data_IF_999072708607
#
_entry.id   IF_999072708607
#
_cell.length_a   1.000
_cell.length_b   1.000
_cell.length_c   1.000
_cell.angle_alpha   90.00
_cell.angle_beta   90.00
_cell.angle_gamma   90.00
#
_symmetry.space_group_name_H-M   'P 1'
#
loop_
_entity.id
_entity.type
_entity.pdbx_description
1 polymer ?
#
# COMPACT_ATOMS: atom_id res chain seq x y z
N UNK A 1 27.72 7.69 9.17
CA UNK A 1 26.86 6.61 8.97
C UNK A 1 25.37 7.20 8.43
N UNK A 2 25.13 5.87 7.22
CA UNK A 2 23.71 6.54 6.41
C UNK A 2 22.51 6.47 7.46
N UNK A 3 21.98 7.83 7.54
CA UNK A 3 20.78 7.62 8.45
C UNK A 3 19.45 6.41 7.27
N UNK A 4 19.13 5.94 8.81
CA UNK A 4 17.69 4.75 8.61
C UNK A 4 16.85 5.27 7.45
N UNK A 5 16.65 4.53 6.59
CA UNK A 5 15.39 5.06 5.33
C UNK A 5 14.45 5.22 6.08
N UNK A 6 13.20 5.94 5.16
CA UNK A 6 12.34 6.39 6.16
C UNK A 6 11.34 5.57 5.03
N UNK A 7 9.99 4.73 5.66
CA UNK A 7 9.06 4.71 4.86
C UNK A 7 7.49 5.37 5.30
N UNK A 8 6.59 5.87 3.79
CA UNK A 8 5.20 6.08 4.41
C UNK A 8 4.58 4.93 4.34
N UNK A 9 3.45 4.28 4.46
CA UNK A 9 2.13 3.11 4.91
C UNK A 9 0.60 3.75 4.94
N UNK A 10 0.05 3.80 3.54
CA UNK A 10 -0.97 4.06 3.72
C UNK A 10 -1.59 2.87 3.84
N UNK A 11 -3.14 2.67 5.52
CA UNK A 11 -3.63 1.67 5.74
C UNK A 11 -2.79 0.43 6.22
N UNK A 12 -1.71 1.03 6.83
CA UNK A 12 -0.24 0.43 7.78
C UNK A 12 -0.62 0.17 9.08
N UNK A 13 -2.24 0.09 9.61
CA UNK A 13 -2.36 -0.68 10.80
C UNK A 13 -2.93 -1.85 10.79
N UNK A 14 -3.09 -2.71 9.94
CA UNK A 14 -3.73 -4.05 9.54
C UNK A 14 -2.99 -4.19 8.04
N UNK A 15 -3.16 -5.92 8.10
CA UNK A 15 -3.20 -7.15 6.98
C UNK A 15 -1.78 -6.40 6.13
N UNK A 16 -1.40 -6.75 5.11
CA UNK A 16 -0.17 -6.18 4.17
C UNK A 16 0.58 -5.06 4.97
N UNK A 17 -0.12 -4.45 5.09
CA UNK A 17 0.02 -2.64 5.89
C UNK A 17 1.70 -3.07 6.96
N UNK A 18 0.34 -3.70 7.92
CA UNK A 18 1.50 -3.70 9.37
C UNK A 18 2.44 -5.11 9.33
N UNK A 19 2.28 -5.79 8.27
CA UNK A 19 3.46 -6.71 8.10
C UNK A 19 4.72 -6.15 7.63
N UNK A 20 4.54 -5.05 6.38
CA UNK A 20 5.37 -4.33 5.39
C UNK A 20 6.05 -3.47 6.91
N UNK A 21 5.34 -2.72 7.53
CA UNK A 21 5.61 -1.88 8.68
C UNK A 21 6.67 -2.89 9.67
N UNK A 22 6.13 -3.85 10.28
CA UNK A 22 7.19 -5.16 11.09
C UNK A 22 8.77 -4.83 10.26
N UNK A 23 8.59 -5.66 9.20
CA UNK A 23 9.61 -6.03 8.51
C UNK A 23 10.95 -5.00 8.50
N UNK A 24 10.37 -3.71 8.16
CA UNK A 24 10.99 -2.67 8.03
C UNK A 24 11.30 -1.98 9.20
N UNK A 25 10.70 -1.78 10.78
CA UNK A 25 11.03 -1.59 11.82
C UNK A 25 12.41 -2.76 12.26
N UNK A 26 12.13 -3.76 11.90
CA UNK A 26 13.04 -5.21 12.54
C UNK A 26 14.34 -4.97 11.38
N UNK A 27 14.44 -4.39 10.11
CA UNK A 27 15.43 -3.52 9.86
C UNK A 27 16.16 -3.06 10.10
N UNK A 28 15.60 -2.27 11.01
CA UNK A 28 16.58 -0.40 11.69
C UNK A 28 15.74 0.75 11.02
N UNK A 29 14.84 0.45 9.97
CA UNK A 29 14.72 2.17 9.39
C UNK A 29 13.47 2.34 9.82
N UNK A 30 12.95 3.91 9.32
CA UNK A 30 11.91 4.26 10.15
C UNK A 30 10.90 4.02 9.52
N UNK A 31 9.49 4.19 10.05
CA UNK A 31 8.18 3.81 9.09
C UNK A 31 7.05 4.92 9.61
N UNK A 32 6.05 5.53 8.94
CA UNK A 32 5.36 5.90 9.09
C UNK A 32 4.08 5.57 8.45
N UNK A 33 2.92 5.20 9.37
CA UNK A 33 2.19 4.56 9.12
C UNK A 33 0.46 5.76 8.91
N UNK A 34 -0.25 5.55 8.11
CA UNK A 34 -1.82 5.48 8.00
C UNK A 34 -2.59 5.27 8.43
N UNK A 35 -4.16 5.45 9.05
CA UNK A 35 -5.40 4.69 8.92
C UNK A 35 -6.43 5.69 9.39
N UNK A 36 -7.71 4.72 9.36
CA UNK A 36 -8.79 5.64 9.74
C UNK A 36 -8.98 5.55 10.92
N UNK A 37 -9.05 4.49 11.67
CA UNK A 37 -9.10 3.66 13.01
C UNK A 37 -8.33 3.99 14.08
N UNK A 38 -8.17 5.10 15.03
CA UNK A 38 -7.46 5.62 15.68
C UNK A 38 -6.65 4.77 16.66
N UNK A 39 -7.83 3.29 17.24
CA UNK A 39 -7.66 2.29 18.11
C UNK A 39 -6.74 1.48 17.65
N UNK A 40 -7.05 0.92 16.55
CA UNK A 40 -6.41 0.08 15.72
C UNK A 40 -4.80 0.86 15.27
N UNK A 41 -4.68 1.68 15.45
CA UNK A 41 -3.17 2.20 15.06
C UNK A 41 -2.31 2.50 16.48
N UNK A 42 -2.87 2.98 17.73
CA UNK A 42 -2.41 2.55 18.85
C UNK A 42 -2.44 0.96 18.82
N UNK A 43 -3.16 0.37 18.85
CA UNK A 43 -3.02 -1.11 19.22
C UNK A 43 -1.57 -1.74 18.15
N UNK A 44 -1.74 -1.48 17.14
CA UNK A 44 -0.58 -1.88 16.33
C UNK A 44 0.85 -1.09 17.23
N UNK A 45 0.69 -0.22 17.71
CA UNK A 45 2.22 0.44 17.93
C UNK A 45 2.20 -0.09 19.38
N UNK A 46 1.46 -0.32 20.52
CA UNK A 46 1.40 -1.19 21.26
C UNK A 46 1.86 -2.67 21.46
N UNK A 47 1.44 -3.27 20.44
CA UNK A 47 1.68 -4.97 20.11
C UNK A 47 3.63 -4.70 19.47
N UNK A 48 3.77 -3.67 18.91
CA UNK A 48 5.24 -3.28 18.74
C UNK A 48 5.79 -2.85 19.87
N UNK A 49 5.61 -2.73 21.02
CA UNK A 49 6.52 -2.13 22.10
C UNK A 49 6.57 -0.43 21.43
N UNK A 50 5.97 0.27 21.02
CA UNK A 50 5.75 1.42 20.72
C UNK A 50 7.44 2.21 20.46
N UNK A 51 7.94 1.26 19.57
CA UNK A 51 9.20 2.03 18.92
C UNK A 51 9.26 3.01 18.60
N UNK A 52 9.90 3.36 18.86
CA UNK A 52 10.58 5.14 18.59
C UNK A 52 11.28 5.50 16.96
N UNK A 53 11.04 4.15 15.97
CA UNK A 53 11.25 4.22 14.89
C UNK A 53 9.63 4.18 14.05
N UNK A 54 8.63 4.46 14.17
CA UNK A 54 6.86 4.11 14.07
C UNK A 54 6.68 5.81 14.77
N UNK A 55 6.12 6.14 13.76
CA UNK A 55 5.04 7.47 13.52
C UNK A 55 3.81 6.97 13.27
N UNK A 56 2.60 6.73 13.98
CA UNK A 56 0.96 6.42 13.96
C UNK A 56 0.44 7.74 13.23
N UNK A 57 -0.48 7.78 12.54
CA UNK A 57 -0.72 9.08 11.38
C UNK A 57 -2.29 8.96 11.55
N UNK A 58 -3.21 9.06 12.24
CA UNK A 58 -4.66 9.17 11.76
C UNK A 58 -5.21 9.68 10.23
N UNK A 59 -5.61 9.42 9.41
CA UNK A 59 -5.97 10.26 8.21
C UNK A 59 -6.98 8.75 7.14
N UNK A 60 -7.65 9.07 6.04
CA UNK A 60 -7.63 8.91 5.15
C UNK A 60 -7.09 9.04 3.82
N UNK A 61 -7.04 7.63 3.41
CA UNK A 61 -6.12 8.17 2.08
C UNK A 61 -6.61 8.56 0.77
N UNK A 62 -8.11 8.61 0.84
CA UNK A 62 -8.90 9.20 0.14
C UNK A 62 -9.02 11.27 0.30
N UNK A 63 -8.34 11.41 1.21
CA UNK A 63 -8.88 13.18 1.56
C UNK A 63 -7.45 13.20 1.33
N UNK A 64 -7.27 14.57 0.33
CA UNK A 64 -6.10 14.85 -0.17
C UNK A 64 -5.22 15.58 0.98
N UNK A 65 -6.19 16.50 1.91
CA UNK A 65 -5.45 17.24 2.64
C UNK A 65 -5.03 16.39 4.30
N UNK A 66 -5.15 15.29 4.45
CA UNK A 66 -5.21 14.18 5.36
C UNK A 66 -3.54 13.60 5.03
N UNK A 67 -3.81 13.30 3.19
CA UNK A 67 -2.52 12.38 3.00
C UNK A 67 -1.12 13.69 2.57
N UNK A 68 -1.45 14.69 2.56
CA UNK A 68 -0.59 15.90 2.54
C UNK A 68 -0.05 16.02 3.88
N UNK A 69 -0.94 15.99 4.90
CA UNK A 69 -0.60 16.27 6.53
C UNK A 69 0.47 15.33 7.06
N UNK A 70 -0.14 13.69 6.49
CA UNK A 70 0.41 12.46 6.80
C UNK A 70 2.41 13.02 5.69
N UNK A 71 2.41 13.20 4.71
CA UNK A 71 4.00 13.39 4.58
C UNK A 71 4.84 14.43 4.91
N UNK A 72 4.04 15.28 5.31
CA UNK A 72 4.79 16.71 6.00
C UNK A 72 5.07 16.56 7.49
N UNK A 73 4.07 15.36 8.25
CA UNK A 73 4.28 14.72 9.53
C UNK A 73 6.06 13.59 9.65
N UNK A 74 5.39 12.89 8.88
CA UNK A 74 6.39 11.79 8.48
C UNK A 74 8.15 12.94 7.95
N UNK A 75 7.85 13.85 7.13
CA UNK A 75 8.89 14.79 7.19
C UNK A 75 9.84 15.46 8.18
N UNK A 76 8.97 16.26 8.81
CA UNK A 76 8.95 16.81 9.88
C UNK A 76 9.75 15.98 11.04
N UNK A 77 9.20 14.43 11.46
CA UNK A 77 9.26 13.61 12.32
C UNK A 77 11.16 12.81 11.89
N UNK A 78 10.86 12.42 10.74
CA UNK A 78 12.49 11.63 10.41
C UNK A 78 13.57 12.71 9.49
N UNK A 79 12.97 13.61 8.70
CA UNK A 79 13.67 14.44 8.17
C UNK A 79 13.88 14.23 6.28
N UNK A 80 13.14 13.36 6.30
CA UNK A 80 13.59 12.59 5.07
C UNK A 80 12.38 11.38 4.69
N UNK A 81 12.32 11.26 3.15
CA UNK A 81 11.06 10.28 3.09
C UNK A 81 11.72 9.44 1.68
N UNK A 82 11.89 8.31 1.31
CA UNK A 82 12.32 7.31 0.95
C UNK A 82 11.58 6.26 0.15
N UNK A 83 10.76 6.19 1.09
CA UNK A 83 10.10 4.98 0.25
C UNK A 83 8.18 5.60 0.43
N UNK A 84 6.92 5.57 -0.01
CA UNK A 84 6.06 5.40 -0.19
C UNK A 84 5.17 4.41 -0.76
N UNK A 85 4.44 3.28 0.44
CA UNK A 85 3.76 2.44 0.22
C UNK A 85 2.08 2.54 -0.02
N UNK A 86 0.97 2.67 -1.27
CA UNK A 86 0.13 2.84 -1.67
C UNK A 86 -0.70 1.69 -1.23
N UNK A 87 -0.76 1.42 -0.39
CA UNK A 87 -1.34 0.34 0.22
C UNK A 87 -3.24 -0.11 0.37
N UNK A 88 -3.51 1.06 1.09
CA UNK A 88 -4.70 1.50 1.99
C UNK A 88 -5.60 1.35 0.50
N UNK A 89 -6.56 0.36 0.94
CA UNK A 89 -7.76 -0.39 0.10
C UNK A 89 -8.65 -1.69 0.56
N UNK A 90 -10.19 -1.49 -0.32
CA UNK A 90 -10.97 -2.28 0.16
C UNK A 90 -11.63 -2.59 -1.00
N UNK A 91 -12.32 -3.64 -0.57
CA UNK A 91 -13.67 -4.70 -1.67
C UNK A 91 -14.54 -4.12 -1.09
N UNK A 92 -15.94 -3.68 -1.85
CA UNK A 92 -17.75 -4.24 -1.66
C UNK A 92 -18.21 -5.90 -1.63
N UNK A 93 -17.35 -6.25 -2.30
CA UNK A 93 -17.93 -7.84 -2.39
C UNK A 93 -19.15 -8.00 -2.77
N UNK A 94 -19.59 -7.22 -4.09
CA UNK A 94 -20.63 -6.49 -4.35
C UNK A 94 -20.46 -6.63 -6.08
N UNK A 95 -21.54 -6.43 -6.82
CA UNK A 95 -21.40 -6.81 -8.40
C UNK A 95 -22.19 -5.49 -8.99
N UNK A 96 -21.79 -5.00 -10.05
CA UNK A 96 -22.43 -3.58 -10.31
C UNK A 96 -24.10 -3.91 -11.10
N UNK A 97 -24.85 -5.05 -10.85
CA UNK A 97 -26.04 -5.11 -11.05
C UNK A 97 -26.98 -5.22 -9.95
N UNK A 98 -26.07 -5.38 -8.94
CA UNK A 98 -26.65 -5.26 -7.16
C UNK A 98 -26.23 -4.60 -6.23
N UNK A 99 -25.04 -3.94 -6.47
CA UNK A 99 -24.32 -3.52 -5.23
C UNK A 99 -25.02 -2.11 -4.91
N UNK A 100 -23.99 -1.12 -4.19
CA UNK A 100 -24.56 0.12 -3.65
C UNK A 100 -23.26 1.16 -4.20
N UNK A 101 -23.90 1.65 -5.18
CA UNK A 101 -23.53 3.01 -5.30
C UNK A 101 -22.40 3.71 -4.60
N UNK A 102 -22.72 4.15 -2.80
CA UNK A 102 -22.25 4.90 -2.20
C UNK A 102 -20.75 4.20 -1.80
N UNK A 103 -21.44 3.01 -1.29
CA UNK A 103 -19.81 1.99 -1.40
C UNK A 103 -18.40 2.13 -2.50
N UNK A 104 -19.44 2.06 -3.59
CA UNK A 104 -18.22 2.05 -4.73
C UNK A 104 -17.76 3.35 -5.12
N UNK A 105 -18.22 4.06 -4.60
CA UNK A 105 -17.68 5.91 -4.85
C UNK A 105 -16.34 6.05 -3.41
N UNK A 106 -16.59 4.95 -2.57
CA UNK A 106 -15.85 4.98 -1.16
C UNK A 106 -14.57 4.27 -1.61
N UNK A 107 -14.96 3.01 -2.25
CA UNK A 107 -14.06 2.04 -3.03
C UNK A 107 -13.02 3.34 -3.86
N UNK A 108 -13.52 3.82 -4.38
CA UNK A 108 -12.79 4.21 -6.03
C UNK A 108 -11.72 5.22 -5.38
N UNK A 109 -12.76 6.33 -4.73
CA UNK A 109 -11.87 7.19 -3.61
C UNK A 109 -10.53 6.52 -3.05
N UNK A 110 -10.65 5.32 -2.51
CA UNK A 110 -9.79 4.71 -1.41
C UNK A 110 -8.76 4.11 -2.45
N UNK A 111 -9.09 3.39 -3.73
CA UNK A 111 -8.19 2.28 -4.18
C UNK A 111 -7.61 3.49 -5.59
N UNK A 112 -8.34 3.94 -6.22
CA UNK A 112 -8.01 4.87 -7.55
C UNK A 112 -7.19 6.09 -6.76
N UNK A 113 -8.21 7.01 -7.11
CA UNK A 113 -7.67 8.49 -5.98
C UNK A 113 -6.78 8.44 -4.72
N UNK A 114 -6.60 7.77 -3.93
CA UNK A 114 -5.58 7.37 -2.46
C UNK A 114 -4.05 7.31 -2.93
N UNK A 115 -3.75 6.29 -4.00
CA UNK A 115 -2.78 6.02 -4.33
C UNK A 115 -1.81 7.49 -5.48
N UNK A 116 -2.94 7.68 -6.08
CA UNK A 116 -2.15 9.20 -7.09
C UNK A 116 -2.42 10.38 -5.81
N UNK A 117 -3.35 10.60 -4.86
CA UNK A 117 -2.88 11.84 -4.19
C UNK A 117 -1.82 11.41 -2.96
N UNK A 118 -1.46 10.57 -2.95
CA UNK A 118 0.26 9.85 -2.20
C UNK A 118 1.59 10.21 -2.87
N UNK A 119 1.24 9.81 -4.34
CA UNK A 119 2.66 10.26 -4.93
C UNK A 119 2.37 11.30 -5.32
N UNK A 120 1.36 12.41 -5.72
CA UNK A 120 1.63 14.03 -5.87
C UNK A 120 2.26 14.58 -4.94
N UNK A 121 1.54 14.03 -3.26
CA UNK A 121 2.37 14.88 -2.13
C UNK A 121 3.99 14.11 -1.31
N UNK A 122 4.09 13.36 -2.33
CA UNK A 122 5.57 12.53 -1.56
C UNK A 122 6.28 13.07 -2.59
N UNK A 123 6.28 12.72 -4.06
CA UNK A 123 7.00 13.31 -5.31
C UNK A 123 8.57 14.18 -5.38
N UNK A 124 7.84 15.20 -4.45
CA UNK A 124 9.74 15.85 -4.58
C UNK A 124 10.27 15.47 -3.10
N UNK A 125 10.17 15.00 -2.46
CA UNK A 125 10.65 14.40 -1.19
C UNK A 125 11.78 12.95 -2.27
N UNK A 126 10.66 12.03 -2.84
CA UNK A 126 11.08 10.81 -3.30
C UNK A 126 12.10 11.57 -4.60
N UNK A 127 12.13 12.80 -4.79
CA UNK A 127 13.19 13.31 -5.86
C UNK A 127 14.30 13.39 -5.17
N UNK A 128 14.03 13.79 -4.19
CA UNK A 128 15.70 14.31 -3.36
C UNK A 128 16.39 13.24 -3.13
N UNK A 129 15.47 12.07 -2.44
CA UNK A 129 16.21 10.95 -2.29
C UNK A 129 16.25 10.13 -3.27
N UNK A 130 16.00 9.99 -4.33
CA UNK A 130 15.73 8.84 -5.85
C UNK A 130 15.19 7.81 -4.72
N UNK A 131 13.95 7.91 -4.51
CA UNK A 131 13.45 7.14 -3.30
C UNK A 131 12.29 5.97 -4.21
N UNK A 132 11.10 5.55 -3.78
CA UNK A 132 10.67 4.53 -4.37
C UNK A 132 8.70 4.91 -4.04
N UNK A 133 8.13 4.05 -5.07
CA UNK A 133 6.79 4.15 -4.90
C UNK A 133 6.64 3.03 -5.23
N UNK A 134 5.81 2.20 -4.23
CA UNK A 134 5.00 0.63 -3.65
C UNK A 134 3.61 0.92 -4.09
N UNK A 135 2.90 0.40 -5.16
CA UNK A 135 1.14 0.14 -5.05
C UNK A 135 1.09 -1.07 -5.11
N UNK A 136 -0.04 -1.35 -3.89
CA UNK A 136 -0.65 -2.53 -4.00
C UNK A 136 -1.91 -2.81 -4.27
N UNK A 137 -1.41 -3.71 -5.51
CA UNK A 137 -2.78 -3.53 -6.41
C UNK A 137 -3.34 -5.11 -6.24
N UNK A 138 -3.42 -5.99 -7.12
CA UNK A 138 -3.86 -7.34 -6.78
C UNK A 138 -4.02 -7.83 -8.17
N UNK A 139 -4.21 -9.15 -8.08
CA UNK A 139 -4.24 -10.21 -9.47
C UNK A 139 -5.76 -10.22 -10.08
N UNK A 140 -6.79 -9.35 -9.00
CA UNK A 140 -7.92 -8.89 -9.75
C UNK A 140 -7.51 -7.43 -10.73
N UNK A 141 -6.66 -6.76 -11.02
CA UNK A 141 -6.06 -5.62 -12.19
C UNK A 141 -5.18 -6.61 -13.34
N UNK A 142 -5.12 -7.76 -13.02
CA UNK A 142 -4.88 -8.59 -14.74
C UNK A 142 -6.02 -9.69 -15.08
N UNK A 143 -6.76 -9.46 -14.11
CA UNK A 143 -8.15 -10.55 -14.51
C UNK A 143 -9.20 -9.44 -14.53
N UNK A 144 -10.33 -10.59 -15.75
CA UNK A 144 -11.60 -10.40 -15.78
C UNK A 144 -12.82 -11.28 -15.19
N UNK A 145 -13.29 -10.45 -13.79
CA UNK A 145 -14.45 -11.21 -13.27
C UNK A 145 -15.55 -10.67 -13.65
N UNK A 146 -16.51 -11.60 -13.88
CA UNK A 146 -17.88 -10.43 -14.17
C UNK A 146 -18.47 -10.12 -12.87
N UNK A 147 -18.99 -8.56 -13.42
CA UNK A 147 -19.35 -7.47 -12.48
C UNK A 147 -18.42 -7.14 -10.92
N UNK A 148 -17.13 -7.05 -11.10
CA UNK A 148 -16.75 -7.23 -10.32
C UNK A 148 -15.74 -5.81 -9.97
N UNK A 149 -16.75 -4.86 -9.75
CA UNK A 149 -16.16 -3.56 -9.52
C UNK A 149 -15.02 -3.22 -8.65
N UNK A 150 -14.60 -3.89 -7.82
CA UNK A 150 -13.06 -3.79 -7.32
C UNK A 150 -11.65 -4.40 -8.21
N UNK A 151 -12.00 -5.19 -9.28
CA UNK A 151 -11.47 -6.07 -10.15
C UNK A 151 -11.30 -4.35 -10.98
N UNK A 152 -12.31 -3.89 -11.58
CA UNK A 152 -12.35 -2.36 -12.52
C UNK A 152 -10.81 -1.32 -11.36
N UNK A 153 -11.23 -1.04 -10.13
CA UNK A 153 -10.43 -0.52 -9.18
C UNK A 153 -8.95 -0.61 -9.29
N UNK A 154 -8.16 -2.00 -9.28
CA UNK A 154 -7.44 -2.83 -9.30
C UNK A 154 -6.47 -2.54 -11.24
N UNK A 155 -7.42 -2.91 -11.90
CA UNK A 155 -7.12 -2.17 -13.04
C UNK A 155 -6.52 -0.93 -13.50
N UNK A 156 -7.31 -0.06 -12.76
CA UNK A 156 -6.76 1.54 -12.98
C UNK A 156 -5.22 1.72 -12.06
N UNK A 157 -4.68 0.85 -11.09
CA UNK A 157 -3.94 0.71 -9.81
C UNK A 157 -3.11 -0.01 -10.67
N UNK A 158 -3.16 -0.69 -11.77
CA UNK A 158 -2.40 -1.38 -12.50
C UNK A 158 -1.75 -0.21 -13.72
N UNK A 159 -2.86 0.28 -14.55
CA UNK A 159 -2.13 1.51 -15.10
C UNK A 159 -2.07 3.18 -14.56
N UNK A 160 -2.14 3.03 -13.42
CA UNK A 160 -1.09 4.27 -13.01
C UNK A 160 0.30 3.51 -12.47
N UNK A 161 0.10 2.63 -12.00
CA UNK A 161 1.68 2.01 -11.86
C UNK A 161 2.86 2.49 -13.27
N UNK A 162 2.32 1.57 -14.06
CA UNK A 162 2.71 2.04 -15.36
C UNK A 162 2.46 3.66 -16.21
N UNK A 163 1.66 4.72 -15.71
CA UNK A 163 1.45 5.57 -16.25
C UNK A 163 2.87 6.59 -15.37
N UNK A 164 2.46 6.02 -14.07
CA UNK A 164 3.95 6.50 -13.12
C UNK A 164 5.16 6.21 -13.03
N UNK A 165 5.79 5.28 -13.61
CA UNK A 165 6.59 4.90 -14.13
C UNK A 165 7.69 5.66 -14.48
N UNK A 166 6.55 5.75 -15.84
CA UNK A 166 7.29 6.17 -17.03
C UNK A 166 7.70 8.00 -16.94
N UNK A 167 7.11 8.49 -16.05
CA UNK A 167 6.99 10.16 -15.58
C UNK A 167 8.12 9.84 -14.60
N UNK A 168 8.25 9.63 -13.80
CA UNK A 168 9.10 9.72 -12.50
C UNK A 168 10.56 9.05 -12.75
N UNK A 169 10.89 7.97 -13.66
CA UNK A 169 11.99 7.26 -14.22
C UNK A 169 12.97 8.35 -13.91
N UNK A 170 12.86 9.44 -15.08
CA UNK A 170 14.09 10.58 -14.87
C UNK A 170 14.83 10.82 -13.70
N UNK A 171 13.72 10.96 -13.60
CA UNK A 171 14.06 11.71 -11.84
C UNK A 171 14.80 10.57 -10.65
N UNK A 172 15.47 9.13 -11.44
CA UNK A 172 15.91 8.09 -10.55
C UNK A 172 14.71 8.01 -9.60
N UNK A 173 13.36 8.07 -9.37
CA UNK A 173 12.35 7.42 -8.68
C UNK A 173 12.12 5.72 -9.19
N UNK A 174 11.79 4.67 -8.62
CA UNK A 174 11.27 3.70 -8.88
C UNK A 174 9.85 3.67 -8.58
N UNK A 175 9.05 2.33 -9.37
CA UNK A 175 7.93 2.22 -9.33
C UNK A 175 7.57 1.14 -9.26
N UNK A 176 7.16 0.34 -8.20
CA UNK A 176 6.72 -1.12 -8.11
C UNK A 176 5.42 -1.33 -7.77
N UNK A 177 4.16 -2.41 -8.94
CA UNK A 177 3.24 -3.22 -8.48
C UNK A 177 3.37 -4.18 -7.76
N UNK A 178 3.06 -4.08 -6.65
CA UNK A 178 2.93 -5.71 -6.09
C UNK A 178 1.36 -5.88 -5.97
N UNK A 179 1.10 -7.16 -7.16
CA UNK A 179 -0.06 -7.77 -7.14
C UNK A 179 -0.56 -9.20 -6.26
N UNK A 180 -0.42 -8.57 -5.04
CA UNK A 180 -1.19 -10.43 -4.33
C UNK A 180 -2.68 -11.14 -4.93
N UNK A 181 -2.48 -12.26 -4.99
CA UNK A 181 -3.86 -13.06 -4.72
C UNK A 181 -4.43 -13.16 -3.73
N UNK A 182 -5.05 -14.40 -3.46
CA UNK A 182 -5.69 -14.20 -2.03
C UNK A 182 -4.66 -14.15 -0.85
N UNK A 183 -4.93 -13.01 0.38
CA UNK A 183 -4.11 -13.11 1.46
C UNK A 183 -5.46 -13.37 2.63
N UNK A 184 -4.80 -14.14 3.53
CA UNK A 184 -5.57 -13.73 4.98
C UNK A 184 -5.36 -12.46 5.68
N UNK A 185 -6.45 -11.75 5.29
CA UNK A 185 -6.20 -10.29 5.87
C UNK A 185 -7.77 -9.80 6.45
N UNK A 186 -8.23 -9.13 7.08
CA UNK A 186 -8.78 -7.99 7.56
C UNK A 186 -9.63 -7.77 6.47
N UNK A 187 -9.63 -7.90 4.99
CA UNK A 187 -9.92 -7.24 3.61
C UNK A 187 -11.43 -8.24 3.62
N UNK A 188 -11.43 -9.28 4.03
CA UNK A 188 -12.14 -10.23 4.11
C UNK A 188 -13.15 -10.17 5.32
N UNK A 189 -13.47 -8.93 5.95
CA UNK A 189 -14.68 -9.05 6.97
C UNK A 189 -15.46 -8.40 6.22
N UNK A 190 -16.87 -9.23 7.07
CA UNK A 190 -18.01 -8.84 6.57
C UNK A 190 -18.27 -10.11 5.28
N UNK A 191 -17.38 -10.43 4.83
CA UNK A 191 -17.79 -11.42 3.18
C UNK A 191 -18.24 -12.95 4.10
N UNK A 192 -18.97 -12.96 5.53
CA UNK A 192 -19.21 -14.20 5.69
C UNK A 192 -18.19 -15.29 5.48
N UNK A 193 -16.55 -14.78 5.76
CA UNK A 193 -15.44 -16.14 6.01
C UNK A 193 -14.70 -15.81 4.60
N UNK A 194 -13.52 -16.16 5.20
CA UNK A 194 -12.38 -16.31 4.44
C UNK A 194 -12.96 -17.32 2.81
N UNK A 195 -12.02 -16.97 1.61
CA UNK A 195 -12.21 -17.56 0.44
C UNK A 195 -11.60 -19.08 0.50
N UNK A 196 -12.72 -20.16 -0.10
CA UNK A 196 -11.85 -21.26 -0.22
C UNK A 196 -10.88 -21.36 -1.24
N UNK A 197 -9.64 -22.46 -0.19
CA UNK A 197 -8.52 -22.90 -0.76
C UNK A 197 -7.45 -21.97 0.11
N UNK A 198 -6.14 -22.32 -0.55
CA UNK A 198 -4.91 -21.71 0.01
C UNK A 198 -4.86 -20.10 -0.14
N UNK A 199 -4.32 -19.86 1.15
CA UNK A 199 -3.80 -18.32 1.61
C UNK A 199 -2.26 -18.24 1.41
N UNK A 200 -2.14 -16.86 1.54
CA UNK A 200 -0.52 -15.87 1.54
C UNK A 200 -0.97 -15.73 2.50
N UNK A 201 -0.18 -15.52 3.28
CA UNK A 201 -0.18 -14.57 4.62
C UNK A 201 0.24 -13.37 4.13
N UNK A 202 0.07 -12.17 5.63
CA UNK A 202 0.17 -11.13 4.99
C UNK A 202 1.64 -10.44 5.11
N UNK A 203 2.47 -11.45 5.80
CA UNK A 203 4.16 -11.40 5.94
C UNK A 203 4.40 -12.44 4.55
N UNK A 204 4.13 -12.68 3.86
CA UNK A 204 4.62 -13.34 2.38
C UNK A 204 4.25 -12.35 1.28
N UNK A 205 3.28 -11.53 1.91
CA UNK A 205 3.38 -10.00 0.79
C UNK A 205 4.20 -9.08 1.13
N UNK A 206 4.86 -9.15 2.73
CA UNK A 206 5.30 -7.81 3.40
C UNK A 206 7.03 -8.45 2.58
N UNK A 207 7.08 -9.69 2.55
CA UNK A 207 8.76 -10.04 2.36
C UNK A 207 8.75 -9.72 0.73
N UNK A 208 7.79 -9.81 -0.32
CA UNK A 208 7.73 -9.60 -1.56
C UNK A 208 7.77 -7.52 -1.89
N UNK A 209 7.19 -7.29 -0.78
CA UNK A 209 7.60 -5.42 -1.04
C UNK A 209 8.93 -5.08 -0.37
N UNK A 210 9.09 -5.64 0.45
CA UNK A 210 10.27 -5.68 1.44
C UNK A 210 11.40 -5.78 -0.28
N UNK A 211 11.71 -7.02 -0.27
CA UNK A 211 12.36 -7.26 -1.61
C UNK A 211 12.37 -6.09 -2.40
N UNK A 212 11.92 -6.13 -3.40
CA UNK A 212 11.49 -5.28 -4.10
C UNK A 212 12.21 -3.80 -3.64
N UNK A 213 11.30 -2.56 -2.56
CA UNK A 213 11.94 -2.03 -2.48
C UNK A 213 13.43 -1.60 -1.99
N UNK A 214 14.22 -2.87 -1.75
CA UNK A 214 15.60 -2.85 -1.22
C UNK A 214 16.61 -3.16 -2.45
N UNK A 215 16.22 -3.36 -3.97
CA UNK A 215 17.11 -3.83 -4.87
C UNK A 215 18.04 -2.50 -5.06
N UNK A 216 19.47 -2.73 -5.84
CA UNK A 216 20.48 -1.64 -5.61
C UNK A 216 19.88 -0.74 -6.25
N UNK A 217 20.75 0.80 -6.41
CA UNK A 217 20.24 1.75 -6.96
C UNK A 217 20.70 1.32 -8.67
N UNK A 218 19.80 1.71 -9.03
CA UNK A 218 19.82 1.89 -10.70
C UNK A 218 19.03 0.10 -11.40
N UNK A 219 18.11 -0.07 -10.45
CA UNK A 219 17.38 -1.64 -10.32
C UNK A 219 16.11 -1.15 -9.95
N UNK A 220 14.65 -1.24 -10.82
CA UNK A 220 13.72 -1.35 -11.10
C UNK A 220 12.98 -2.07 -11.12
N UNK A 221 12.24 -2.58 -9.99
CA UNK A 221 11.32 -3.46 -9.91
C UNK A 221 9.76 -3.38 -10.51
N UNK A 222 9.14 -3.44 -11.48
CA UNK A 222 8.15 -2.78 -11.83
C UNK A 222 6.82 -3.49 -11.19
N UNK A 223 6.53 -4.97 -11.50
CA UNK A 223 5.34 -5.63 -11.31
C UNK A 223 5.82 -6.71 -10.42
N UNK A 224 5.56 -7.39 -9.74
CA UNK A 224 5.21 -8.76 -8.76
C UNK A 224 4.24 -9.12 -8.53
N UNK A 225 3.78 -10.14 -9.29
CA UNK A 225 2.59 -11.30 -8.94
C UNK A 225 2.73 -12.16 -7.87
N UNK A 226 2.26 -12.03 -6.82
CA UNK A 226 2.39 -13.25 -5.99
C UNK A 226 0.92 -14.14 -5.96
N UNK A 227 0.99 -15.57 -6.03
CA UNK A 227 -0.08 -16.20 -5.52
C UNK A 227 -0.06 -17.66 -4.34
N UNK A 228 -1.04 -17.96 -4.09
CA UNK A 228 -0.84 -19.35 -3.76
C UNK A 228 -1.14 -20.38 -4.39
N UNK A 229 -0.33 -20.88 -4.23
CA UNK A 229 -0.65 -22.16 -5.48
C UNK A 229 -2.13 -22.98 -5.24
N UNK A 230 -2.05 -22.84 -6.39
CA UNK A 230 -3.58 -23.40 -6.42
C UNK A 230 -4.66 -22.54 -7.02
N UNK A 231 -4.11 -21.08 -7.02
CA UNK A 231 -5.26 -19.87 -7.57
C UNK A 231 -5.16 -19.82 -8.74
N UNK A 232 -5.81 -20.37 -9.88
CA UNK A 232 -5.67 -19.95 -11.10
C UNK A 232 -5.37 -18.72 -11.77
N UNK A 233 -6.03 -17.56 -11.09
CA UNK A 233 -6.45 -16.43 -11.70
C UNK A 233 -6.58 -15.05 -10.42
#
# INVERSE_FOLDING_TARGET
MTEAPVTLITGGGSGIGAAVARRLLDAGQRVAVTGRGEERLRAFSAELGDPAGLLTLRGSAAEHTQVVSAVEATLKEFGRLDTVVANAGFATHDSVAEGDPAGWTEMVLTNVLGPALLIRASIDALKATRGRIVLVGSVAGFVNTPGNIYGATKWAVTGLAENTRREVTQWGVGVTLIAPGRVETPFWDGTGGLPPGELLTAGQIADSVVWAMTQPAGVDVNTVVVRPLGQPN
#
